data_IF_720513073940
#
_entry.id   IF_720513073940
#
_cell.length_a   1.000
_cell.length_b   1.000
_cell.length_c   1.000
_cell.angle_alpha   90.00
_cell.angle_beta   90.00
_cell.angle_gamma   90.00
#
_symmetry.space_group_name_H-M   'P 1'
#
loop_
_entity.id
_entity.type
_entity.pdbx_description
1 polymer ?
#
# COMPACT_ATOMS: atom_id res chain seq x y z
N UNK A 1 -17.90 -19.32 -16.86
CA UNK A 1 -17.77 -18.21 -16.35
C UNK A 1 -18.65 -17.24 -16.22
N UNK A 2 -19.73 -17.26 -17.44
CA UNK A 2 -20.90 -16.05 -17.58
C UNK A 2 -21.80 -16.61 -15.99
N UNK A 3 -22.29 -18.21 -15.88
CA UNK A 3 -23.05 -18.14 -14.88
C UNK A 3 -22.59 -17.88 -13.58
N UNK A 4 -21.00 -17.69 -13.16
CA UNK A 4 -20.47 -17.10 -12.05
C UNK A 4 -20.72 -15.80 -11.97
N UNK A 5 -20.66 -15.42 -12.81
CA UNK A 5 -20.91 -13.85 -12.81
C UNK A 5 -22.03 -13.19 -12.76
N UNK A 6 -22.88 -14.00 -13.35
CA UNK A 6 -24.62 -13.67 -13.46
C UNK A 6 -25.12 -13.97 -12.12
N UNK A 7 -24.29 -15.09 -11.41
CA UNK A 7 -24.71 -15.04 -9.65
C UNK A 7 -24.12 -14.18 -8.59
N UNK A 8 -23.17 -13.72 -9.07
CA UNK A 8 -22.48 -12.60 -8.39
C UNK A 8 -22.79 -11.44 -8.44
N UNK A 9 -23.36 -10.86 -10.12
CA UNK A 9 -23.89 -9.39 -9.75
C UNK A 9 -25.57 -9.83 -9.51
N UNK A 10 -26.05 -10.78 -8.94
CA UNK A 10 -27.67 -10.46 -8.69
C UNK A 10 -27.35 -11.08 -7.01
N UNK A 11 -26.28 -11.02 -6.65
CA UNK A 11 -25.89 -11.21 -4.44
C UNK A 11 -26.24 -9.79 -4.21
N UNK A 12 -27.57 -9.05 -3.75
CA UNK A 12 -27.45 -8.00 -2.94
C UNK A 12 -26.29 -7.80 -2.38
N UNK A 13 -25.72 -8.90 -1.79
CA UNK A 13 -24.50 -8.40 -0.62
C UNK A 13 -23.20 -7.97 -1.51
N UNK A 14 -23.11 -8.50 -2.48
CA UNK A 14 -21.43 -7.95 -3.40
C UNK A 14 -21.69 -7.11 -4.38
N UNK A 15 -22.96 -6.98 -4.94
CA UNK A 15 -23.50 -5.13 -5.85
C UNK A 15 -23.17 -4.26 -4.87
N UNK A 16 -22.11 -3.31 -5.03
CA UNK A 16 -21.61 -1.81 -5.04
C UNK A 16 -21.06 -1.75 -3.53
N UNK A 17 -21.18 -3.08 -2.76
CA UNK A 17 -19.63 -3.17 -1.65
C UNK A 17 -18.38 -4.27 -2.30
N UNK A 18 -18.58 -5.21 -2.69
CA UNK A 18 -17.32 -5.88 -3.58
C UNK A 18 -17.34 -6.09 -4.57
N UNK A 19 -18.25 -5.52 -5.77
CA UNK A 19 -18.47 -5.71 -6.81
C UNK A 19 -19.09 -4.92 -7.60
N UNK A 20 -18.52 -4.02 -8.41
CA UNK A 20 -19.36 -2.43 -9.13
C UNK A 20 -20.23 -2.67 -9.63
N UNK A 21 -21.08 -1.87 -9.64
CA UNK A 21 -22.97 -2.07 -10.68
C UNK A 21 -22.25 -2.30 -12.27
N UNK A 22 -21.08 -1.99 -12.76
CA UNK A 22 -20.80 -2.52 -13.96
C UNK A 22 -20.18 -4.13 -14.53
N UNK A 23 -19.73 -4.41 -12.91
CA UNK A 23 -19.11 -5.70 -13.00
C UNK A 23 -17.80 -5.46 -13.26
N UNK A 24 -17.17 -4.42 -13.71
CA UNK A 24 -15.65 -4.11 -13.99
C UNK A 24 -14.57 -4.09 -13.02
N UNK A 25 -15.12 -3.90 -11.90
CA UNK A 25 -14.30 -3.74 -10.83
C UNK A 25 -14.84 -5.29 -10.01
N UNK A 26 -14.02 -5.52 -9.57
CA UNK A 26 -14.11 -6.32 -7.77
C UNK A 26 -13.32 -6.46 -6.44
N UNK A 27 -13.31 -6.20 -5.73
CA UNK A 27 -13.06 -6.10 -4.37
C UNK A 27 -12.30 -7.96 -3.99
N UNK A 28 -11.67 -8.33 -3.37
CA UNK A 28 -11.40 -9.83 -2.69
C UNK A 28 -11.01 -9.42 -1.55
N UNK A 29 -11.68 -9.89 -0.50
CA UNK A 29 -11.12 -10.05 0.88
C UNK A 29 -10.23 -11.22 0.84
N UNK A 30 -9.39 -10.92 1.63
CA UNK A 30 -8.80 -12.11 2.08
C UNK A 30 -8.77 -12.19 3.46
N UNK A 31 -8.98 -13.33 3.75
CA UNK A 31 -9.29 -13.88 5.40
C UNK A 31 -7.79 -14.73 5.48
N UNK A 32 -7.17 -14.68 6.61
CA UNK A 32 -5.83 -15.17 6.83
C UNK A 32 -6.03 -16.61 8.30
N UNK A 33 -5.88 -17.19 8.36
CA UNK A 33 -5.86 -18.12 9.13
C UNK A 33 -5.17 -17.16 10.98
N UNK A 34 -5.32 -17.50 12.10
CA UNK A 34 -4.65 -16.70 13.25
C UNK A 34 -3.07 -17.13 12.86
N UNK A 35 -2.31 -16.23 13.18
CA UNK A 35 -1.10 -16.25 12.94
C UNK A 35 -0.45 -16.63 13.75
N UNK A 36 0.81 -17.89 14.01
CA UNK A 36 1.29 -18.21 15.57
C UNK A 36 1.94 -17.20 15.97
N UNK A 37 2.01 -16.67 17.71
CA UNK A 37 2.37 -15.50 18.34
C UNK A 37 3.51 -15.03 18.15
N UNK A 38 4.26 -16.33 17.78
CA UNK A 38 5.82 -15.73 17.62
C UNK A 38 6.45 -15.09 16.54
N UNK A 39 5.66 -14.78 15.60
CA UNK A 39 5.70 -14.19 14.49
C UNK A 39 5.81 -12.38 14.88
N UNK A 40 7.10 -11.51 14.00
CA UNK A 40 6.84 -9.93 14.70
C UNK A 40 6.12 -9.48 13.08
N UNK A 41 4.90 -9.10 13.51
CA UNK A 41 3.82 -8.74 12.25
C UNK A 41 3.60 -9.21 10.93
N UNK A 42 3.03 -10.37 11.39
CA UNK A 42 3.23 -10.89 9.59
C UNK A 42 2.13 -10.11 8.82
N UNK A 43 1.38 -9.38 9.35
CA UNK A 43 0.71 -8.55 7.92
C UNK A 43 1.33 -8.25 7.14
N UNK A 44 2.66 -8.13 7.11
CA UNK A 44 3.20 -7.31 6.18
C UNK A 44 4.10 -8.13 5.10
N UNK A 45 3.83 -9.94 5.42
CA UNK A 45 3.96 -10.31 4.27
C UNK A 45 3.10 -11.11 3.06
N UNK A 46 1.76 -10.77 3.62
CA UNK A 46 0.88 -11.08 2.63
C UNK A 46 0.61 -10.06 1.32
N UNK A 47 1.21 -8.86 1.57
CA UNK A 47 0.89 -8.17 0.63
C UNK A 47 1.72 -8.41 -0.22
N UNK A 48 3.00 -9.04 -0.28
CA UNK A 48 4.15 -9.34 -1.30
C UNK A 48 3.76 -10.29 -2.08
N UNK A 49 3.09 -11.74 -1.21
CA UNK A 49 2.60 -12.87 -2.00
C UNK A 49 1.57 -12.56 -3.04
N UNK A 50 0.96 -11.83 -2.22
CA UNK A 50 -0.56 -11.40 -2.96
C UNK A 50 0.53 -11.38 -4.35
N UNK A 51 1.16 -9.86 -4.78
CA UNK A 51 1.73 -9.12 -5.75
C UNK A 51 2.40 -9.88 -6.55
N UNK A 52 3.48 -11.26 -6.05
CA UNK A 52 4.09 -11.97 -6.52
C UNK A 52 3.22 -12.48 -7.70
N UNK A 53 1.70 -13.01 -7.41
CA UNK A 53 0.95 -13.95 -8.20
C UNK A 53 0.15 -13.08 -8.81
N UNK A 54 -0.07 -11.46 -8.96
CA UNK A 54 -0.73 -10.64 -9.95
C UNK A 54 0.54 -10.76 -10.78
N UNK A 55 1.62 -11.08 -10.50
CA UNK A 55 2.60 -10.52 -11.90
C UNK A 55 2.40 -11.85 -12.58
N UNK A 56 1.80 -12.89 -12.39
CA UNK A 56 1.50 -13.90 -13.76
C UNK A 56 0.80 -12.98 -14.91
N UNK A 57 1.24 -13.83 -16.32
CA UNK A 57 0.81 -13.63 -17.47
C UNK A 57 -0.95 -13.89 -17.28
N UNK A 58 -1.46 -14.42 -16.50
CA UNK A 58 -2.86 -14.87 -16.38
C UNK A 58 -3.97 -13.45 -15.94
N UNK A 59 -3.04 -12.98 -15.12
CA UNK A 59 -3.49 -11.10 -14.58
C UNK A 59 -3.27 -9.95 -15.05
N UNK A 60 -2.17 -10.52 -15.97
CA UNK A 60 -1.64 -9.08 -17.00
C UNK A 60 -2.88 -7.92 -17.99
N UNK A 61 -4.01 -8.65 -17.94
CA UNK A 61 -5.14 -7.91 -18.41
C UNK A 61 -5.86 -6.99 -17.21
N UNK A 62 -5.26 -7.58 -15.66
CA UNK A 62 -6.20 -6.31 -14.34
C UNK A 62 -5.67 -5.34 -13.95
N UNK A 63 -6.51 -4.35 -14.07
CA UNK A 63 -5.70 -3.09 -12.87
C UNK A 63 -5.70 -3.78 -11.80
N UNK A 64 -4.85 -3.46 -10.92
CA UNK A 64 -4.86 -3.87 -9.52
C UNK A 64 -4.95 -2.71 -8.84
N UNK A 65 -5.69 -2.53 -7.74
CA UNK A 65 -6.03 -1.70 -6.94
C UNK A 65 -5.50 -2.57 -5.90
N UNK A 66 -4.74 -2.09 -5.30
CA UNK A 66 -4.68 -2.46 -3.44
C UNK A 66 -4.57 -1.46 -2.36
N UNK A 67 -5.49 -1.88 -1.73
CA UNK A 67 -6.09 -1.08 -0.23
C UNK A 67 -5.58 -1.65 0.76
N UNK A 68 -5.18 -0.29 1.84
CA UNK A 68 -5.58 -1.03 3.50
C UNK A 68 -4.08 -0.56 4.04
N UNK A 69 -3.73 -0.55 5.34
CA UNK A 69 -2.55 -0.06 6.07
C UNK A 69 -1.18 -0.11 5.39
N UNK A 70 -0.60 -1.69 5.57
CA UNK A 70 0.25 -2.16 5.00
C UNK A 70 1.49 -0.91 3.48
N UNK A 71 0.33 -0.72 2.90
CA UNK A 71 0.58 0.21 1.25
C UNK A 71 1.06 1.33 2.36
N UNK A 72 0.19 2.33 3.13
CA UNK A 72 -0.34 3.72 3.76
C UNK A 72 1.65 3.66 4.34
N UNK A 73 1.92 2.69 5.16
CA UNK A 73 3.14 2.51 5.77
C UNK A 73 4.43 2.58 4.99
N UNK A 74 4.82 1.92 3.59
CA UNK A 74 5.75 1.87 2.64
C UNK A 74 5.76 3.50 2.31
N UNK A 75 4.51 4.19 1.94
CA UNK A 75 4.12 5.51 1.34
C UNK A 75 4.96 6.25 2.18
N UNK A 76 4.42 6.58 3.17
CA UNK A 76 4.62 7.27 4.58
C UNK A 76 6.29 6.94 4.85
N UNK A 77 7.07 6.09 5.06
CA UNK A 77 7.86 5.42 5.32
C UNK A 77 9.31 6.62 4.06
N UNK A 78 8.61 6.14 2.59
CA UNK A 78 9.74 6.99 1.65
C UNK A 78 9.10 8.48 1.71
N UNK A 79 8.29 8.62 2.14
CA UNK A 79 8.35 10.32 2.15
C UNK A 79 8.57 10.96 3.68
N UNK A 80 8.80 10.36 4.46
CA UNK A 80 9.74 10.70 6.04
C UNK A 80 11.35 10.75 5.48
N UNK A 81 11.19 9.61 4.72
CA UNK A 81 12.92 9.68 4.29
C UNK A 81 13.44 10.95 3.46
N UNK A 82 12.55 11.00 2.38
CA UNK A 82 13.11 12.76 1.86
C UNK A 82 12.94 13.98 2.91
N UNK A 83 11.85 13.69 3.10
CA UNK A 83 12.16 14.73 4.70
C UNK A 83 12.96 15.23 5.21
N UNK A 84 13.22 13.71 6.00
CA UNK A 84 14.24 13.79 6.75
C UNK A 84 15.33 14.40 6.12
N UNK A 85 16.33 13.99 4.85
CA UNK A 85 16.90 14.69 4.47
C UNK A 85 17.04 15.95 4.20
N UNK A 86 15.92 16.86 3.41
CA UNK A 86 15.70 18.30 3.79
C UNK A 86 15.92 18.93 4.97
N UNK A 87 15.32 18.45 6.16
CA UNK A 87 15.88 19.07 7.45
C UNK A 87 16.97 18.86 7.67
N UNK A 88 17.83 17.86 7.24
CA UNK A 88 19.14 17.80 8.02
C UNK A 88 19.74 18.56 6.96
N UNK A 89 19.69 19.33 5.67
CA UNK A 89 20.13 20.39 4.80
C UNK A 89 19.65 21.32 4.81
N UNK A 90 18.34 21.91 5.60
CA UNK A 90 18.53 22.68 6.10
C UNK A 90 18.99 23.41 7.42
N UNK A 91 18.93 22.11 8.72
CA UNK A 91 19.63 21.96 9.57
C UNK A 91 21.53 22.32 9.30
N UNK A 92 21.95 22.37 8.52
CA UNK A 92 23.15 22.23 7.96
C UNK A 92 23.50 23.61 7.62
N UNK A 93 22.59 24.23 6.59
CA UNK A 93 22.65 25.30 6.28
C UNK A 93 22.48 26.94 6.87
N UNK A 94 22.06 26.06 8.68
CA UNK A 94 21.48 27.26 9.00
C UNK A 94 22.53 27.46 10.25
N UNK A 95 23.09 26.13 10.48
CA UNK A 95 24.67 26.03 11.60
C UNK A 95 25.72 26.85 10.82
N UNK A 96 26.10 26.17 9.30
CA UNK A 96 27.27 27.26 8.67
C UNK A 96 26.73 28.63 8.17
N UNK A 97 25.36 29.27 8.73
CA UNK A 97 25.40 30.71 8.56
C UNK A 97 25.38 31.29 10.26
N UNK A 98 25.06 30.79 11.35
CA UNK A 98 25.65 30.75 12.43
C UNK A 98 26.82 30.72 12.63
N UNK A 99 27.64 29.35 12.37
CA UNK A 99 29.22 29.73 12.49
C UNK A 99 30.02 30.68 11.54
N UNK A 100 29.55 31.24 10.31
CA UNK A 100 30.21 32.40 9.66
C UNK A 100 29.65 33.76 10.14
N UNK A 101 28.25 34.05 10.95
CA UNK A 101 28.07 35.44 11.42
C UNK A 101 28.99 34.89 12.83
N UNK A 102 29.21 34.52 13.73
CA UNK A 102 30.29 33.78 15.02
C UNK A 102 31.45 34.30 14.41
N UNK A 103 31.79 33.60 13.61
CA UNK A 103 33.35 34.17 12.92
C UNK A 103 33.82 35.28 12.61
N UNK A 104 32.82 35.98 12.49
CA UNK A 104 32.84 37.29 11.53
C UNK A 104 33.18 38.23 12.98
N UNK A 105 33.27 38.17 13.80
CA UNK A 105 33.57 38.81 15.17
C UNK A 105 35.00 38.99 15.66
#
# INVERSE_FOLDING_TARGET
MELVKERAMNEPLYLDNLISGDGKTAAILLECECYQDEKVDPRKEIPQVVYSILVKPEYANLKVYTVGTPIMDKMIAREMSLFGLICIVLQMLMLLWVARVGLGE
#
